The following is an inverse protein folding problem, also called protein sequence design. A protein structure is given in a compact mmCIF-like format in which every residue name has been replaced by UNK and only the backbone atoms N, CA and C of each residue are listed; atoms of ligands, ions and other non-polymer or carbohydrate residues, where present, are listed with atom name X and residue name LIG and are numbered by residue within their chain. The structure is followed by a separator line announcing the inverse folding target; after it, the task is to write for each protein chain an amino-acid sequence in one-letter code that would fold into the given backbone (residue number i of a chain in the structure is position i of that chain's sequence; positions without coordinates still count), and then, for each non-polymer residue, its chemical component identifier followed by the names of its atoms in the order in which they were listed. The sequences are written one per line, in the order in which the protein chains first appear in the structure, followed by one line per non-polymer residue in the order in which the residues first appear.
data_IF_585694157722
#
_entry.id   IF_585694157722
#
_cell.length_a   1.000
_cell.length_b   1.000
_cell.length_c   1.000
_cell.angle_alpha   90.00
_cell.angle_beta   90.00
_cell.angle_gamma   90.00
#
_symmetry.space_group_name_H-M   'P 1'
#
loop_
_entity.id
_entity.type
_entity.pdbx_description
1 polymer ?
#
# COMPACT_ATOMS: atom_id res chain seq x y z
N UNK A 1 -31.07 -5.27 -57.33
CA UNK A 1 -30.40 -5.97 -56.34
C UNK A 1 -29.43 -4.96 -55.69
N UNK A 2 -30.07 -4.49 -54.45
CA UNK A 2 -29.40 -3.33 -54.04
C UNK A 2 -28.86 -3.97 -52.84
N UNK A 3 -26.92 -3.75 -53.06
CA UNK A 3 -26.27 -3.55 -52.34
C UNK A 3 -26.67 -3.08 -51.06
N UNK A 4 -26.40 -3.99 -50.04
CA UNK A 4 -26.27 -3.51 -48.59
C UNK A 4 -24.84 -3.17 -48.14
N UNK A 5 -24.55 -1.89 -47.99
CA UNK A 5 -23.16 -1.61 -47.69
C UNK A 5 -22.90 -2.14 -45.88
N UNK A 6 -21.78 -3.17 -45.48
CA UNK A 6 -21.47 -3.85 -44.66
C UNK A 6 -21.04 -2.94 -43.53
N UNK A 7 -21.54 -3.32 -42.50
CA UNK A 7 -22.15 -2.65 -41.36
C UNK A 7 -20.67 -2.34 -40.77
N UNK A 8 -19.58 -2.58 -41.01
CA UNK A 8 -18.34 -2.27 -40.64
C UNK A 8 -17.29 -1.41 -40.72
N UNK A 9 -17.48 0.19 -39.74
CA UNK A 9 -15.93 0.19 -39.49
C UNK A 9 -16.68 1.49 -38.29
N UNK A 10 -17.23 1.56 -37.72
CA UNK A 10 -17.93 2.20 -36.64
C UNK A 10 -17.19 1.89 -35.13
N UNK A 11 -18.05 0.64 -34.78
CA UNK A 11 -17.96 -0.39 -34.05
C UNK A 11 -16.20 -0.83 -33.46
N UNK A 12 -15.31 -0.90 -34.51
CA UNK A 12 -14.09 -0.99 -34.67
C UNK A 12 -13.41 0.66 -34.36
N UNK A 13 -13.87 1.58 -34.80
CA UNK A 13 -13.63 2.89 -34.29
C UNK A 13 -13.64 3.10 -32.67
N UNK A 14 -15.19 3.15 -32.45
CA UNK A 14 -14.91 3.38 -30.86
C UNK A 14 -14.18 2.02 -30.32
N UNK A 15 -14.27 0.95 -30.12
CA UNK A 15 -13.64 0.06 -29.24
C UNK A 15 -12.21 0.29 -29.51
N UNK A 16 -11.78 1.15 -30.58
CA UNK A 16 -10.14 1.48 -30.19
C UNK A 16 -9.73 2.75 -29.95
N UNK A 17 -11.00 3.68 -29.76
CA UNK A 17 -11.26 4.68 -28.85
C UNK A 17 -11.23 4.75 -27.37
N UNK A 18 -12.23 3.64 -27.21
CA UNK A 18 -12.18 3.18 -25.85
C UNK A 18 -11.01 2.92 -25.02
N UNK A 19 -10.13 1.65 -26.23
CA UNK A 19 -8.95 0.98 -25.37
C UNK A 19 -8.01 2.15 -25.13
N UNK A 20 -7.81 3.47 -25.99
CA UNK A 20 -7.10 4.14 -25.76
C UNK A 20 -7.32 5.09 -24.75
N UNK A 21 -8.39 5.54 -24.48
CA UNK A 21 -8.93 5.91 -23.09
C UNK A 21 -8.57 5.46 -22.34
N UNK A 22 -8.82 4.03 -21.63
CA UNK A 22 -8.31 3.22 -20.59
C UNK A 22 -6.88 3.88 -20.74
N UNK A 23 -6.19 3.37 -21.70
CA UNK A 23 -4.41 3.02 -21.33
C UNK A 23 -4.23 4.89 -20.84
N UNK A 24 -4.67 6.02 -21.35
CA UNK A 24 -4.46 7.05 -20.80
C UNK A 24 -4.92 6.92 -19.05
N UNK A 25 -6.18 6.75 -18.82
CA UNK A 25 -6.66 6.53 -17.58
C UNK A 25 -6.26 5.78 -16.54
N UNK A 26 -5.15 4.52 -16.93
CA UNK A 26 -4.74 3.96 -16.29
C UNK A 26 -3.20 4.43 -16.20
N UNK A 27 -2.85 5.56 -17.11
CA UNK A 27 -1.18 6.15 -16.92
C UNK A 27 -1.33 7.36 -16.11
N UNK A 28 -2.63 7.86 -16.13
CA UNK A 28 -2.58 9.21 -14.62
C UNK A 28 -2.96 8.79 -13.79
N UNK A 29 -3.60 7.88 -13.70
CA UNK A 29 -3.41 6.31 -12.13
C UNK A 29 -2.16 6.19 -11.28
N UNK A 30 -1.32 5.40 -12.50
CA UNK A 30 0.34 5.29 -11.86
C UNK A 30 1.03 6.50 -11.35
N UNK A 31 0.68 7.73 -12.64
CA UNK A 31 1.41 9.11 -12.91
C UNK A 31 0.84 9.27 -11.16
N UNK A 32 -0.43 9.71 -10.66
CA UNK A 32 -0.94 9.81 -9.72
C UNK A 32 -0.71 9.10 -8.36
N UNK A 33 -0.52 7.72 -8.80
CA UNK A 33 -0.05 7.01 -7.05
C UNK A 33 1.32 7.28 -6.98
N UNK A 34 2.55 7.50 -8.17
CA UNK A 34 3.39 7.62 -7.75
C UNK A 34 3.94 8.87 -6.97
N UNK A 35 3.11 10.22 -7.82
CA UNK A 35 3.33 11.17 -7.01
C UNK A 35 2.96 11.50 -5.27
N UNK A 36 1.66 10.89 -4.82
CA UNK A 36 1.35 10.83 -3.67
C UNK A 36 2.47 9.96 -3.12
N UNK A 37 3.15 8.86 -3.37
CA UNK A 37 3.95 7.88 -2.83
C UNK A 37 5.75 9.11 -2.34
N UNK A 38 5.63 10.14 -3.52
CA UNK A 38 6.89 10.49 -3.46
C UNK A 38 6.63 11.52 -2.09
N UNK A 39 5.31 12.68 -2.23
CA UNK A 39 4.98 13.03 -1.49
C UNK A 39 5.03 12.20 0.00
N UNK A 40 4.77 11.28 -0.01
CA UNK A 40 4.62 10.61 1.45
C UNK A 40 6.36 10.30 1.77
N UNK A 41 7.05 9.70 1.27
CA UNK A 41 8.65 9.67 1.54
C UNK A 41 9.23 10.93 1.33
N UNK A 42 8.85 12.11 1.22
CA UNK A 42 9.31 13.64 1.50
C UNK A 42 8.94 13.98 2.87
N UNK A 43 7.88 13.39 3.09
CA UNK A 43 7.31 14.09 4.23
C UNK A 43 8.08 13.14 5.89
N UNK A 44 8.66 12.17 4.79
CA UNK A 44 9.30 11.29 5.81
C UNK A 44 10.97 11.99 5.95
N UNK A 45 11.46 12.35 5.23
CA UNK A 45 12.67 12.93 4.47
C UNK A 45 13.64 12.36 4.23
N UNK A 46 12.72 11.40 2.99
CA UNK A 46 13.76 10.40 2.38
C UNK A 46 13.74 11.29 0.71
N UNK A 47 14.39 11.25 -0.03
CA UNK A 47 15.04 12.03 -1.04
C UNK A 47 15.78 11.78 -2.63
N UNK A 48 16.38 10.58 -1.53
CA UNK A 48 17.75 9.79 -2.61
C UNK A 48 16.83 9.19 -3.74
N UNK A 49 17.05 9.53 -4.39
CA UNK A 49 16.13 8.85 -6.06
C UNK A 49 16.49 7.22 -6.29
N UNK A 50 17.66 7.00 -5.85
CA UNK A 50 17.95 5.54 -6.11
C UNK A 50 16.95 4.99 -4.88
N UNK A 51 17.15 5.09 -3.61
CA UNK A 51 16.16 4.66 -2.72
C UNK A 51 14.39 4.98 -2.76
N UNK A 52 14.42 5.75 -3.23
CA UNK A 52 12.41 6.03 -3.93
C UNK A 52 11.89 5.02 -4.59
N UNK A 53 12.94 5.17 -5.66
CA UNK A 53 12.36 3.79 -7.09
C UNK A 53 12.71 2.57 -6.18
N UNK A 54 13.56 2.42 -5.44
CA UNK A 54 13.26 0.97 -5.01
C UNK A 54 12.49 0.57 -3.71
N UNK A 55 11.79 1.55 -3.20
CA UNK A 55 10.93 1.64 -2.49
C UNK A 55 9.50 1.84 -2.91
N UNK A 56 9.48 2.55 -4.27
CA UNK A 56 8.58 2.63 -5.48
C UNK A 56 7.96 1.31 -5.61
N UNK A 57 8.96 0.14 -6.33
CA UNK A 57 8.81 -0.79 -6.38
C UNK A 57 8.41 -2.28 -5.20
N UNK A 58 8.66 -1.93 -4.29
CA UNK A 58 8.00 -2.74 -3.41
C UNK A 58 6.83 -2.44 -2.77
N UNK A 59 6.44 -1.38 -2.78
CA UNK A 59 5.03 -0.16 -2.86
C UNK A 59 4.38 -1.20 -3.97
N UNK A 60 4.44 -0.93 -5.25
CA UNK A 60 3.80 -1.51 -6.16
C UNK A 60 3.37 -3.21 -5.96
N UNK A 61 4.57 -4.20 -5.68
CA UNK A 61 4.16 -5.78 -4.50
C UNK A 61 3.38 -5.38 -3.52
N UNK A 62 3.66 -4.73 -3.24
CA UNK A 62 2.84 -4.93 -1.31
C UNK A 62 1.42 -4.52 -2.48
N UNK A 63 0.72 -3.68 -2.56
CA UNK A 63 0.01 -3.18 -3.17
C UNK A 63 -0.90 -4.41 -3.94
N UNK A 64 0.30 -5.00 -5.30
CA UNK A 64 -0.53 -5.97 -5.68
C UNK A 64 -0.77 -7.03 -5.21
N UNK A 65 -0.36 -7.34 -3.91
CA UNK A 65 -0.41 -8.62 -3.02
C UNK A 65 -1.87 -8.11 -2.11
N UNK A 66 -2.13 -7.10 -1.75
CA UNK A 66 -3.21 -6.60 -0.86
C UNK A 66 -4.33 -6.53 -1.78
N UNK A 67 -4.51 -5.86 -2.80
CA UNK A 67 -5.64 -5.51 -4.37
C UNK A 67 -5.74 -7.35 -5.27
N UNK A 68 -4.74 -8.39 -4.83
CA UNK A 68 -5.41 -9.54 -6.14
C UNK A 68 -6.74 -10.12 -5.54
N UNK A 69 -7.65 -10.24 -5.66
CA UNK A 69 -8.83 -10.49 -5.47
C UNK A 69 -9.15 -12.10 -5.83
N UNK A 70 -7.60 -12.83 -6.25
CA UNK A 70 -7.79 -14.38 -6.71
C UNK A 70 -7.25 -15.13 -5.22
N UNK A 71 -6.74 -14.16 -4.36
CA UNK A 71 -6.09 -14.46 -3.26
C UNK A 71 -6.83 -14.35 -1.91
N UNK A 72 -7.26 -15.31 -1.21
CA UNK A 72 -7.87 -15.45 0.24
C UNK A 72 -7.52 -14.29 0.92
N UNK A 73 -8.81 -13.69 1.49
CA UNK A 73 -8.52 -12.76 2.47
C UNK A 73 -7.64 -12.45 3.23
N UNK A 74 -7.25 -13.96 3.86
CA UNK A 74 -6.27 -13.82 5.36
C UNK A 74 -5.04 -14.25 4.68
N UNK A 75 -4.90 -14.46 3.56
CA UNK A 75 -3.81 -15.10 3.07
C UNK A 75 -3.42 -13.48 2.41
N UNK A 76 -4.11 -12.09 1.88
CA UNK A 76 -4.07 -10.82 1.95
C UNK A 76 -3.22 -10.19 3.02
N UNK A 77 -3.25 -10.44 3.69
CA UNK A 77 -3.87 -9.72 5.40
C UNK A 77 -1.84 -10.38 5.80
N UNK A 78 -2.19 -11.51 5.62
CA UNK A 78 -0.54 -12.38 6.25
C UNK A 78 0.77 -11.20 5.32
N UNK A 79 0.36 -11.73 4.19
CA UNK A 79 1.26 -10.82 2.89
C UNK A 79 1.85 -9.43 3.50
N UNK A 80 0.60 -8.30 3.57
CA UNK A 80 0.57 -7.21 3.93
C UNK A 80 1.87 -7.26 4.79
N UNK A 81 1.15 -7.79 6.03
CA UNK A 81 2.49 -7.94 7.61
C UNK A 81 3.29 -8.44 7.55
N UNK A 82 3.77 -9.55 6.65
CA UNK A 82 5.58 -10.07 6.31
C UNK A 82 5.85 -9.39 5.11
N UNK A 83 5.40 -8.10 4.78
CA UNK A 83 5.67 -7.53 3.47
C UNK A 83 7.27 -7.07 3.85
N UNK A 84 8.32 -6.81 3.21
CA UNK A 84 9.41 -5.88 3.12
C UNK A 84 9.36 -4.72 2.82
N UNK A 85 8.01 -4.13 1.86
CA UNK A 85 7.46 -3.00 2.08
C UNK A 85 7.82 -1.97 3.60
N UNK A 86 6.90 -2.92 4.60
CA UNK A 86 6.23 -2.20 5.47
C UNK A 86 7.21 -2.41 6.89
N UNK A 87 8.53 -3.36 6.17
CA UNK A 87 9.86 -3.21 7.11
C UNK A 87 10.14 -2.56 6.81
N UNK A 88 11.24 -2.04 5.86
CA UNK A 88 11.66 -1.09 4.87
C UNK A 88 11.20 0.60 5.43
N UNK A 89 9.77 0.79 5.35
CA UNK A 89 8.99 1.70 5.84
C UNK A 89 9.29 2.02 7.23
N UNK A 90 9.07 1.47 7.73
CA UNK A 90 9.27 0.92 9.90
C UNK A 90 11.00 1.55 9.96
N UNK A 91 12.08 0.82 9.37
CA UNK A 91 13.26 1.08 9.43
C UNK A 91 14.06 2.32 8.72
N UNK A 92 13.06 3.16 7.78
CA UNK A 92 13.46 3.84 6.94
C UNK A 92 14.84 4.75 7.48
N UNK A 93 14.19 5.50 8.51
CA UNK A 93 14.70 6.04 9.87
C UNK A 93 15.09 5.13 10.87
N UNK A 94 16.81 5.30 11.15
CA UNK A 94 17.52 4.85 12.35
C UNK A 94 16.88 5.93 13.81
N UNK A 95 15.83 6.06 13.92
CA UNK A 95 15.15 6.63 14.81
C UNK A 95 15.04 5.90 15.99
N UNK A 96 15.84 6.88 17.08
CA UNK A 96 15.85 5.91 17.93
C UNK A 96 14.53 6.45 19.01
N UNK A 97 13.51 7.23 18.56
CA UNK A 97 12.65 7.89 19.02
C UNK A 97 10.72 7.01 18.54
N UNK A 98 10.56 6.67 19.52
CA UNK A 98 8.96 5.83 19.65
C UNK A 98 8.12 6.70 18.95
N UNK A 99 7.72 8.27 18.72
CA UNK A 99 6.84 9.32 18.60
C UNK A 99 7.34 9.51 17.49
N UNK A 100 8.46 9.53 16.91
CA UNK A 100 8.93 9.47 15.30
C UNK A 100 8.35 8.06 14.55
N UNK A 101 8.35 6.96 15.06
CA UNK A 101 8.50 5.74 14.51
C UNK A 101 6.68 5.47 14.49
N UNK A 102 5.89 6.03 15.38
CA UNK A 102 4.74 6.61 15.33
C UNK A 102 4.24 7.30 14.77
N UNK A 103 4.67 8.39 14.57
CA UNK A 103 4.39 9.45 13.31
C UNK A 103 4.56 8.69 12.24
N UNK A 104 5.57 8.31 11.42
CA UNK A 104 5.63 7.35 10.17
C UNK A 104 4.83 6.46 10.05
N UNK A 105 4.50 5.25 11.10
CA UNK A 105 3.37 4.42 10.66
C UNK A 105 1.83 5.33 10.70
N UNK A 106 1.99 6.16 11.25
CA UNK A 106 0.93 7.01 11.11
C UNK A 106 0.65 7.83 9.38
N UNK A 107 1.53 8.31 8.90
CA UNK A 107 1.54 8.48 7.56
C UNK A 107 1.41 7.70 6.89
N UNK A 108 2.10 6.35 6.94
CA UNK A 108 1.54 5.52 5.91
C UNK A 108 0.58 4.59 6.65
N UNK A 109 -0.51 4.83 6.98
CA UNK A 109 -1.71 4.27 7.29
C UNK A 109 -2.80 5.13 6.45
N UNK A 110 -2.38 6.64 6.69
CA UNK A 110 -3.20 7.91 5.68
C UNK A 110 -2.41 7.65 4.08
N UNK A 111 -1.71 7.58 3.98
CA UNK A 111 -0.94 7.17 2.71
C UNK A 111 -2.04 5.69 1.82
N UNK A 112 -1.92 4.59 2.57
CA UNK A 112 -2.55 3.47 2.24
C UNK A 112 -3.98 3.56 2.06
N UNK A 113 -4.50 4.63 2.82
CA UNK A 113 -6.13 4.81 2.71
C UNK A 113 -6.68 5.44 1.34
N UNK A 114 -5.48 6.23 0.96
CA UNK A 114 -5.32 7.48 -0.09
C UNK A 114 -5.03 6.98 -1.60
N UNK A 115 -4.31 6.27 -1.64
CA UNK A 115 -3.67 5.52 -2.84
C UNK A 115 -4.81 4.77 -3.91
N UNK A 116 -6.04 5.50 -3.39
CA UNK A 116 -7.08 4.32 -4.29
C UNK A 116 -8.16 5.63 -4.99
N UNK A 117 -7.96 6.17 -6.17
CA UNK A 117 -8.41 6.82 -6.99
C UNK A 117 -8.94 5.43 -7.83
N UNK A 118 -10.61 5.24 -7.27
CA UNK A 118 -11.43 4.25 -9.00
C UNK A 118 -11.11 2.57 -8.28
N UNK A 119 -10.61 2.62 -7.06
CA UNK A 119 -10.65 0.68 -6.88
C UNK A 119 -11.82 0.35 -6.49
N UNK A 120 -12.42 -0.86 -6.71
CA UNK A 120 -13.26 -1.70 -6.54
C UNK A 120 -13.43 -1.69 -5.04
N UNK A 121 -15.04 -2.23 -4.27
CA UNK A 121 -15.29 -2.43 -3.34
C UNK A 121 -14.32 -2.71 -2.55
N UNK A 122 -14.17 -4.10 -3.05
CA UNK A 122 -13.01 -5.14 -1.60
C UNK A 122 -11.59 -4.57 -1.69
N UNK A 123 -11.17 -4.26 -2.66
CA UNK A 123 -10.06 -3.42 -2.44
C UNK A 123 -10.21 -2.60 -1.74
N UNK A 124 -10.97 -1.80 -1.60
CA UNK A 124 -11.27 -0.58 -1.20
C UNK A 124 -11.22 -0.60 0.74
N UNK A 125 -11.87 -1.99 0.67
CA UNK A 125 -12.03 -3.04 1.94
C UNK A 125 -10.48 -3.06 2.62
N UNK A 126 -10.29 -3.30 1.02
CA UNK A 126 -8.58 -3.99 1.85
C UNK A 126 -7.90 -3.52 2.33
N UNK A 127 -8.11 -2.35 1.61
CA UNK A 127 -6.92 -0.86 1.79
C UNK A 127 -7.42 -0.19 3.62
N UNK A 128 -8.65 -0.03 3.19
CA UNK A 128 -9.45 0.47 4.94
C UNK A 128 -9.17 -0.62 5.95
N UNK A 129 -8.74 -1.57 6.01
CA UNK A 129 -9.09 -2.73 7.18
C UNK A 129 -7.19 -2.68 7.43
N UNK A 130 -6.71 -2.55 6.61
CA UNK A 130 -5.23 -2.39 6.63
C UNK A 130 -4.70 -0.93 7.27
N UNK A 131 -5.16 0.29 6.78
CA UNK A 131 -4.84 1.55 7.21
C UNK A 131 -5.13 1.16 8.99
N UNK A 132 -6.44 0.92 9.15
CA UNK A 132 -7.27 1.33 10.49
C UNK A 132 -6.82 0.16 11.31
N UNK A 133 -5.59 -0.64 10.88
CA UNK A 133 -4.88 -1.69 11.69
C UNK A 133 -3.79 -1.13 12.03
N UNK A 134 -2.85 -0.81 11.10
CA UNK A 134 -2.12 -0.24 11.49
C UNK A 134 -1.61 1.40 12.69
N UNK A 135 -3.26 1.81 12.05
CA UNK A 135 -3.25 3.24 13.12
C UNK A 135 -3.35 2.43 14.09
N UNK A 136 -4.36 1.44 14.41
CA UNK A 136 -4.48 0.75 15.67
C UNK A 136 -3.55 0.63 16.85
N UNK A 137 -2.80 -0.42 16.14
CA UNK A 137 -1.51 -1.34 16.34
C UNK A 137 -0.54 -0.19 16.91
N UNK A 138 -0.02 1.22 16.26
CA UNK A 138 0.90 1.87 16.35
C UNK A 138 0.05 2.73 17.87
N UNK A 139 -0.90 3.13 18.13
CA UNK A 139 -1.43 3.78 19.54
C UNK A 139 -1.10 2.63 20.37
N UNK A 140 -1.43 1.32 20.24
CA UNK A 140 -1.17 0.89 21.23
C UNK A 140 0.14 0.05 21.87
N UNK A 141 0.72 -0.24 21.13
CA UNK A 141 2.41 -0.88 20.76
C UNK A 141 2.83 -0.19 21.91
N UNK A 142 3.86 -0.81 22.77
CA UNK A 142 4.82 -0.38 23.62
C UNK A 142 6.39 -1.16 23.15
N UNK A 143 7.17 -1.10 22.70
CA UNK A 143 8.09 -1.41 22.04
C UNK A 143 9.16 -1.29 22.96
N UNK A 144 9.30 -0.49 23.66
CA UNK A 144 10.30 -0.40 24.69
C UNK A 144 9.69 -1.79 25.86
N UNK A 145 8.83 -2.37 26.23
CA UNK A 145 8.70 -3.38 27.17
C UNK A 145 8.92 -4.67 26.35
N UNK A 146 8.60 -5.00 25.33
CA UNK A 146 9.33 -6.19 24.67
C UNK A 146 10.45 -6.11 23.99
N UNK A 147 11.47 -4.83 24.29
CA UNK A 147 12.30 -4.29 23.64
C UNK A 147 14.04 -5.77 24.10
N UNK A 148 14.69 -6.57 23.22
CA UNK A 148 15.60 -7.18 23.84
C UNK A 148 16.85 -6.35 23.45
N UNK A 149 18.00 -6.90 25.28
CA UNK A 149 19.25 -6.38 24.89
C UNK A 149 19.78 -6.13 23.74
N UNK A 150 20.25 -4.98 23.54
CA UNK A 150 21.27 -4.50 21.88
C UNK A 150 20.27 -4.07 20.80
N UNK A 151 18.92 -4.26 20.91
CA UNK A 151 17.97 -4.11 19.67
C UNK A 151 17.79 -2.67 19.56
N UNK A 152 17.70 -2.10 18.38
CA UNK A 152 17.62 -0.60 18.24
C UNK A 152 16.05 -0.54 18.42
N UNK A 153 15.87 1.11 18.47
CA UNK A 153 14.42 0.84 18.90
C UNK A 153 13.48 1.09 17.69
N UNK A 154 13.77 1.11 16.47
CA UNK A 154 13.31 0.50 14.72
C UNK A 154 12.89 -0.70 15.07
N UNK A 155 13.74 -1.48 15.11
CA UNK A 155 13.64 -3.12 15.26
C UNK A 155 12.62 -3.54 16.08
N UNK A 156 12.85 -2.58 17.35
CA UNK A 156 11.82 -2.91 18.32
C UNK A 156 10.44 -2.68 18.05
N UNK A 157 10.28 -1.62 17.13
CA UNK A 157 8.76 -0.78 16.84
C UNK A 157 8.74 -2.05 15.84
N UNK A 158 9.44 -2.27 14.39
CA UNK A 158 8.97 -3.42 13.62
C UNK A 158 8.45 -4.47 13.92
N UNK A 159 9.43 -5.15 15.47
CA UNK A 159 9.03 -6.92 15.71
C UNK A 159 7.55 -6.04 16.20
N UNK A 160 7.29 -5.21 16.99
CA UNK A 160 5.80 -4.65 17.40
C UNK A 160 5.03 -4.43 17.24
N UNK A 161 5.28 -4.25 15.57
CA UNK A 161 4.01 -3.70 14.89
C UNK A 161 3.94 -5.00 14.07
N UNK A 162 4.64 -6.08 13.91
CA UNK A 162 4.27 -7.22 13.32
C UNK A 162 3.69 -8.27 14.02
N UNK A 163 4.05 -8.38 15.39
CA UNK A 163 2.83 -8.96 16.56
C UNK A 163 2.04 -8.26 16.46
N UNK A 164 1.58 -7.07 16.71
CA UNK A 164 0.74 -6.46 17.06
C UNK A 164 -0.46 -6.83 15.48
N UNK A 165 0.05 -6.66 14.58
CA UNK A 165 -0.76 -6.87 13.37
C UNK A 165 -1.15 -8.13 13.38
N UNK A 166 -0.56 -9.26 14.07
CA UNK A 166 -0.72 -10.95 13.77
C UNK A 166 -1.91 -11.09 15.03
N UNK A 167 -1.76 -10.50 15.79
CA UNK A 167 -2.87 -10.18 16.94
C UNK A 167 -3.99 -9.99 16.38
N UNK A 168 -3.96 -8.77 15.63
CA UNK A 168 -5.23 -8.07 14.96
C UNK A 168 -5.72 -8.72 14.34
N UNK A 169 -4.77 -9.39 13.36
CA UNK A 169 -5.77 -10.37 12.49
C UNK A 169 -6.08 -11.55 13.47
N UNK A 170 -5.88 -12.39 14.38
CA UNK A 170 -6.72 -13.28 15.18
C UNK A 170 -7.82 -12.74 15.62
N UNK A 171 -8.22 -11.52 15.89
CA UNK A 171 -8.86 -11.18 16.77
C UNK A 171 -10.12 -10.94 15.51
N UNK A 172 -9.96 -10.83 14.37
CA UNK A 172 -10.91 -10.43 13.36
C UNK A 172 -11.96 -12.05 12.82
N UNK A 173 -11.16 -12.79 13.50
CA UNK A 173 -11.34 -14.46 13.40
C UNK A 173 -13.21 -15.02 14.36
N UNK A 174 -13.50 -13.87 14.69
CA UNK A 174 -14.66 -14.02 15.39
C UNK A 174 -15.85 -13.05 15.20
#
# INVERSE_FOLDING_TARGET
MTDIPPLEPKTAKMSSMLQKYRDILEKEREDTLRQQFMDFLEKMEVSDEERVESLYGDFQIFMNNIENDETALQDRVTSAIQSEFLYRIMTLKNSSRERELRKITHELSGFIEKAAHNAESEQQFMRNLLSNSLRAVADEIEPKKGRQPGQSMHEAWADAMRLGLELFQQTQKY
#
